data_IF_111557180890
#
_entry.id   IF_111557180890
#
_cell.length_a   1.000
_cell.length_b   1.000
_cell.length_c   1.000
_cell.angle_alpha   90.00
_cell.angle_beta   90.00
_cell.angle_gamma   90.00
#
_symmetry.space_group_name_H-M   'P 1'
#
loop_
_entity.id
_entity.type
_entity.pdbx_description
1 polymer ?
#
# COMPACT_ATOMS: atom_id res chain seq x y z
N UNK A 1 3.36 54.75 -3.18
CA UNK A 1 2.44 54.23 -4.20
C UNK A 1 2.32 54.39 -5.84
N UNK A 2 2.73 53.49 -6.67
CA UNK A 2 3.55 53.63 -7.95
C UNK A 2 4.35 52.23 -8.54
N UNK A 3 4.29 51.35 -7.74
CA UNK A 3 4.33 49.91 -8.28
C UNK A 3 3.60 48.40 -8.01
N UNK A 4 2.48 48.99 -8.35
CA UNK A 4 1.61 47.82 -8.18
C UNK A 4 1.13 47.35 -10.33
N UNK A 5 1.74 45.81 -10.17
CA UNK A 5 1.60 45.33 -11.57
C UNK A 5 2.59 44.98 -12.48
N UNK A 6 3.24 44.72 -12.15
CA UNK A 6 4.01 43.46 -13.35
C UNK A 6 3.93 42.41 -12.74
N UNK A 7 3.13 41.36 -13.19
CA UNK A 7 3.64 39.95 -13.81
C UNK A 7 4.86 39.00 -13.50
N UNK A 8 4.85 38.29 -13.44
CA UNK A 8 3.70 36.65 -13.90
C UNK A 8 3.96 35.46 -13.41
N UNK A 9 3.44 34.49 -12.74
CA UNK A 9 3.40 32.98 -12.96
C UNK A 9 4.94 32.77 -11.96
N UNK A 10 4.98 32.76 -11.11
CA UNK A 10 5.65 31.71 -9.49
C UNK A 10 4.92 30.53 -10.13
N UNK A 11 4.58 29.83 -10.40
CA UNK A 11 4.31 28.36 -11.04
C UNK A 11 4.01 27.56 -9.33
N UNK A 12 2.56 27.61 -9.19
CA UNK A 12 2.56 26.57 -8.30
C UNK A 12 2.51 25.47 -9.05
N UNK A 13 3.86 24.38 -8.56
CA UNK A 13 4.46 23.29 -8.45
C UNK A 13 3.50 22.52 -7.81
N UNK A 14 2.27 22.22 -8.62
CA UNK A 14 1.48 21.03 -7.84
C UNK A 14 1.94 19.25 -8.33
N UNK A 15 2.98 19.05 -7.52
CA UNK A 15 3.80 18.13 -7.65
C UNK A 15 2.50 17.00 -7.53
N UNK A 16 1.84 16.62 -8.84
CA UNK A 16 1.37 15.39 -8.91
C UNK A 16 1.67 14.26 -8.28
N UNK A 17 1.49 14.13 -7.16
CA UNK A 17 2.10 12.70 -6.42
C UNK A 17 1.27 11.70 -7.41
N UNK A 18 1.90 11.41 -8.44
CA UNK A 18 0.94 9.92 -8.75
C UNK A 18 1.25 8.67 -7.69
N UNK A 19 -0.24 8.92 -7.79
CA UNK A 19 -0.52 7.96 -6.32
C UNK A 19 -0.46 6.51 -7.24
N UNK A 20 0.27 5.65 -7.41
CA UNK A 20 0.37 4.28 -8.08
C UNK A 20 -1.07 3.25 -7.75
N UNK A 21 -1.80 2.74 -8.62
CA UNK A 21 -2.88 1.98 -8.36
C UNK A 21 -2.50 1.78 -7.01
N UNK A 22 -3.53 1.88 -5.98
CA UNK A 22 -3.58 1.47 -4.85
C UNK A 22 -3.39 -0.13 -4.50
N UNK A 23 -2.68 -0.55 -4.10
CA UNK A 23 -2.87 -2.27 -4.09
C UNK A 23 -3.94 -2.25 -3.34
N UNK A 24 -4.49 -3.41 -3.56
CA UNK A 24 -5.52 -3.64 -2.96
C UNK A 24 -5.20 -3.97 -1.20
N UNK A 25 -6.40 -3.44 -0.73
CA UNK A 25 -6.19 -3.54 0.76
C UNK A 25 -6.90 -5.02 1.23
N UNK A 26 -5.98 -5.74 2.18
CA UNK A 26 -6.84 -7.25 2.88
C UNK A 26 -6.65 -6.93 3.98
N UNK A 27 -7.42 -7.60 4.83
CA UNK A 27 -7.24 -8.19 6.13
C UNK A 27 -6.75 -9.17 6.83
N UNK A 28 -6.25 -9.37 8.08
CA UNK A 28 -6.40 -10.54 8.69
C UNK A 28 -6.47 -10.15 9.87
N UNK A 29 -7.31 -10.54 10.46
CA UNK A 29 -7.69 -10.85 12.27
C UNK A 29 -7.50 -12.20 12.97
N UNK A 30 -6.73 -11.75 14.39
CA UNK A 30 -6.40 -12.25 14.86
C UNK A 30 -5.57 -12.65 16.22
N UNK A 31 -5.74 -12.68 17.65
CA UNK A 31 -4.94 -12.32 18.72
C UNK A 31 -3.36 -12.04 18.11
N UNK A 32 -2.61 -11.55 19.20
CA UNK A 32 -1.10 -10.62 18.73
C UNK A 32 -0.65 -11.79 19.52
N UNK A 33 0.57 -12.34 18.79
CA UNK A 33 1.26 -13.57 19.20
C UNK A 33 2.58 -12.80 19.56
N UNK A 34 3.07 -11.93 18.58
CA UNK A 34 4.09 -11.41 18.85
C UNK A 34 4.11 -9.91 17.93
N UNK A 35 4.43 -8.81 18.49
CA UNK A 35 4.66 -7.53 18.12
C UNK A 35 6.31 -6.45 18.74
N UNK A 36 6.78 -5.99 17.41
CA UNK A 36 7.71 -5.58 17.73
C UNK A 36 7.67 -3.98 17.01
N UNK A 37 9.03 -3.51 16.57
CA UNK A 37 8.61 -1.99 15.76
C UNK A 37 8.75 -1.78 14.29
N UNK A 38 9.13 -3.24 13.63
CA UNK A 38 8.83 -3.07 12.28
C UNK A 38 7.76 -5.06 11.96
N UNK A 39 7.15 -5.45 12.88
CA UNK A 39 6.38 -6.52 12.78
C UNK A 39 5.02 -6.41 13.84
N UNK A 40 4.49 -7.06 13.19
CA UNK A 40 2.97 -7.57 14.27
C UNK A 40 2.93 -9.40 13.61
N UNK A 41 2.75 -9.77 14.55
CA UNK A 41 2.51 -11.35 14.00
C UNK A 41 0.87 -11.77 14.57
N UNK A 42 0.15 -12.13 14.03
CA UNK A 42 -1.03 -12.53 14.26
C UNK A 42 -1.52 -13.92 14.11
N UNK A 43 -2.50 -14.44 14.75
CA UNK A 43 -2.63 -16.40 14.65
C UNK A 43 -4.24 -16.08 13.88
N UNK A 44 -4.25 -16.78 12.49
CA UNK A 44 -5.71 -16.85 11.82
C UNK A 44 -5.57 -18.36 11.71
N UNK A 45 -6.46 -18.95 12.50
CA UNK A 45 -6.84 -20.52 12.63
C UNK A 45 -5.60 -21.14 12.82
N UNK A 46 -4.95 -22.20 12.24
CA UNK A 46 -3.64 -22.39 12.57
C UNK A 46 -2.37 -21.91 11.76
N UNK A 47 -2.34 -20.78 11.07
CA UNK A 47 -1.45 -20.35 10.64
C UNK A 47 -0.69 -18.94 10.92
N UNK A 48 0.44 -18.42 11.78
CA UNK A 48 0.47 -17.50 11.89
C UNK A 48 1.06 -16.83 10.70
N UNK A 49 0.58 -15.31 10.82
CA UNK A 49 0.25 -14.17 9.36
C UNK A 49 1.71 -13.12 10.36
N UNK A 50 2.60 -12.43 9.84
CA UNK A 50 3.43 -11.97 10.09
C UNK A 50 3.54 -10.84 9.17
N UNK A 51 3.17 -9.64 9.69
CA UNK A 51 2.89 -8.63 8.66
C UNK A 51 3.71 -7.11 8.86
N UNK A 52 4.68 -6.60 8.35
CA UNK A 52 5.35 -5.41 8.54
C UNK A 52 4.75 -4.49 8.74
N UNK A 53 5.11 -3.53 9.78
CA UNK A 53 5.00 -2.27 10.05
C UNK A 53 5.73 -1.55 9.65
N UNK A 54 5.65 0.00 8.74
CA UNK A 54 6.29 1.10 8.24
C UNK A 54 6.20 2.04 9.17
N UNK A 55 6.23 3.73 8.79
CA UNK A 55 6.46 4.19 9.56
C UNK A 55 5.14 5.02 9.69
N UNK A 56 3.95 4.20 8.68
CA UNK A 56 2.68 4.99 8.39
C UNK A 56 1.56 4.02 8.73
N UNK A 57 2.23 2.75 9.29
CA UNK A 57 1.37 2.13 10.53
C UNK A 57 0.66 3.11 11.60
N UNK A 58 -0.48 3.26 10.85
CA UNK A 58 -1.62 3.88 12.17
C UNK A 58 -2.28 2.85 13.15
N UNK A 59 -1.84 2.80 14.12
CA UNK A 59 -2.11 1.75 15.77
C UNK A 59 -3.87 3.04 15.81
N UNK A 60 -4.93 2.37 16.07
CA UNK A 60 -6.05 2.79 16.78
C UNK A 60 -6.35 1.85 17.99
N UNK A 61 -6.15 2.21 18.98
CA UNK A 61 -6.66 1.84 20.58
C UNK A 61 -5.08 0.52 20.83
N UNK A 62 -5.53 -0.15 21.90
CA UNK A 62 -4.33 -0.56 22.90
C UNK A 62 -3.89 -1.99 21.84
N UNK A 63 -2.62 -2.10 21.33
CA UNK A 63 -2.17 -2.51 20.55
C UNK A 63 -0.93 -3.56 21.50
N UNK A 64 -1.31 -4.56 21.67
CA UNK A 64 -0.27 -5.44 22.76
C UNK A 64 -0.25 -7.03 22.62
N UNK A 65 0.07 -7.33 22.97
CA UNK A 65 0.46 -8.71 23.10
C UNK A 65 -1.31 -9.77 23.62
N UNK A 66 -1.44 -11.20 22.89
CA UNK A 66 -2.54 -11.31 23.08
C UNK A 66 -4.11 -10.65 22.74
N UNK A 67 -3.81 -9.48 22.65
CA UNK A 67 -5.20 -8.54 22.25
C UNK A 67 -5.42 -9.19 20.53
N UNK A 68 -6.82 -9.34 20.55
CA UNK A 68 -7.39 -9.80 19.58
C UNK A 68 -7.59 -8.39 18.12
N UNK A 69 -6.88 -8.09 17.27
CA UNK A 69 -6.89 -7.62 15.72
C UNK A 69 -7.40 -7.68 14.91
N UNK A 70 -7.88 -6.52 13.90
CA UNK A 70 -7.76 -6.27 12.38
C UNK A 70 -6.74 -5.49 11.94
N UNK A 71 -5.76 -6.24 11.30
CA UNK A 71 -4.88 -5.88 10.54
C UNK A 71 -5.11 -5.10 8.75
N UNK A 72 -4.85 -4.13 9.00
CA UNK A 72 -5.45 -3.84 7.32
C UNK A 72 -4.38 -3.75 6.57
N UNK A 73 -3.61 -4.30 5.66
CA UNK A 73 -2.55 -4.37 4.91
C UNK A 73 -2.40 -4.53 3.51
N UNK A 74 -1.03 -4.04 3.17
CA UNK A 74 -1.35 -4.48 1.50
C UNK A 74 0.04 -5.26 0.99
N UNK A 75 -0.43 -5.94 0.07
CA UNK A 75 0.91 -6.98 -0.61
C UNK A 75 1.45 -5.92 -1.23
N UNK A 76 2.92 -6.00 -1.01
CA UNK A 76 3.88 -5.27 -1.63
C UNK A 76 5.04 -6.26 -1.98
N UNK A 77 5.06 -6.60 -3.43
CA UNK A 77 6.55 -6.76 -4.33
C UNK A 77 7.55 -6.57 -3.82
N UNK A 78 8.54 -6.72 -3.13
CA UNK A 78 9.95 -6.20 -3.29
C UNK A 78 11.01 -6.28 -4.17
N UNK A 79 10.95 -7.40 -4.80
CA UNK A 79 11.31 -8.16 -6.14
C UNK A 79 10.70 -8.74 -6.79
N UNK A 80 11.33 -8.64 -8.21
CA UNK A 80 10.23 -9.49 -9.02
C UNK A 80 11.80 -9.95 -9.91
N UNK A 81 12.04 -11.26 -10.13
CA UNK A 81 13.50 -11.84 -10.97
C UNK A 81 12.53 -12.89 -12.10
N UNK A 82 12.45 -12.47 -13.47
CA UNK A 82 12.31 -13.38 -14.19
C UNK A 82 12.74 -14.38 -14.77
N UNK A 83 12.71 -15.36 -14.18
CA UNK A 83 13.68 -16.57 -14.64
C UNK A 83 12.97 -17.38 -16.46
N UNK A 84 13.87 -16.72 -17.06
CA UNK A 84 14.05 -16.49 -18.40
C UNK A 84 12.53 -17.85 -19.09
N UNK A 85 11.79 -16.96 -19.90
CA UNK A 85 11.02 -17.65 -20.78
C UNK A 85 11.74 -17.47 -22.00
N UNK A 86 11.90 -18.06 -23.04
CA UNK A 86 12.04 -18.48 -24.40
C UNK A 86 10.94 -18.03 -25.01
N UNK A 87 11.23 -16.70 -25.71
CA UNK A 87 10.01 -15.70 -25.98
C UNK A 87 9.28 -16.44 -26.96
N UNK A 88 8.28 -16.68 -27.12
CA UNK A 88 7.34 -17.47 -27.92
C UNK A 88 5.59 -16.21 -27.89
N UNK A 89 5.31 -15.72 -28.07
CA UNK A 89 4.76 -14.62 -28.75
C UNK A 89 4.29 -13.67 -27.55
N UNK A 90 3.71 -12.34 -28.47
CA UNK A 90 3.30 -11.19 -27.53
C UNK A 90 2.13 -11.83 -26.90
N UNK A 91 1.69 -11.84 -25.55
CA UNK A 91 0.21 -11.68 -24.67
C UNK A 91 -0.02 -10.32 -24.84
N UNK A 92 -0.91 -10.04 -25.33
CA UNK A 92 -1.86 -8.78 -25.77
C UNK A 92 -2.04 -8.68 -23.83
N UNK A 93 -1.16 -7.47 -23.20
CA UNK A 93 -2.05 -7.15 -22.04
C UNK A 93 -3.04 -6.33 -22.35
N UNK A 94 -4.61 -7.23 -21.76
CA UNK A 94 -5.64 -6.94 -21.70
C UNK A 94 -5.65 -5.95 -20.67
N UNK A 95 -6.29 -4.41 -20.81
CA UNK A 95 -6.67 -3.50 -20.08
C UNK A 95 -7.82 -4.08 -19.87
N UNK A 96 -8.19 -4.47 -18.21
CA UNK A 96 -9.16 -4.36 -17.52
C UNK A 96 -8.92 -3.54 -16.57
N UNK A 97 -9.67 -2.36 -16.37
CA UNK A 97 -11.02 -2.35 -16.49
C UNK A 97 -11.45 -1.07 -16.08
N UNK A 98 -12.49 -0.61 -17.36
CA UNK A 98 -13.09 0.86 -17.20
C UNK A 98 -14.73 0.64 -16.09
N UNK A 99 -14.79 1.85 -15.45
CA UNK A 99 -15.98 1.39 -14.51
C UNK A 99 -16.88 1.77 -15.00
N UNK A 100 -17.93 0.93 -15.67
CA UNK A 100 -19.01 1.32 -15.77
C UNK A 100 -20.11 2.23 -14.83
N UNK A 101 -20.57 3.21 -15.39
CA UNK A 101 -21.45 4.19 -14.29
C UNK A 101 -22.92 3.32 -14.93
N UNK A 102 -23.21 3.23 -13.66
CA UNK A 102 -24.27 3.17 -13.43
C UNK A 102 -25.41 4.03 -11.69
#
# INVERSE_FOLDING_TARGET
MKKLFILSASLLLAASIQAAPQAKTYQVTGPVLELTDTAIVVQKGDEKWEVARDKDCKVDGDLKLGSKVTIKYRCVATSVEVKGEKADKPVKVEKADKPAKK
#
